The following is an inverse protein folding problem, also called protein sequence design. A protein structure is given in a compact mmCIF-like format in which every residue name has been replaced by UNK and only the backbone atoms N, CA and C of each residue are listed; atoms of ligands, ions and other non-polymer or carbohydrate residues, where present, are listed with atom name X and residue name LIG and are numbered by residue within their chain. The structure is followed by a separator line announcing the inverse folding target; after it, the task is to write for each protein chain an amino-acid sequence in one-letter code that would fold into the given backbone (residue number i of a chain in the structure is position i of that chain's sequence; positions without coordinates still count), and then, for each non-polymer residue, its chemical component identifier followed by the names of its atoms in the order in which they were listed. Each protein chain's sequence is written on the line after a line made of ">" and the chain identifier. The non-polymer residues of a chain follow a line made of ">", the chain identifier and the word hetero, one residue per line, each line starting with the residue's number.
data_IF_611232976381
#
_entry.id   IF_611232976381
#
_cell.length_a   1.000
_cell.length_b   1.000
_cell.length_c   1.000
_cell.angle_alpha   90.00
_cell.angle_beta   90.00
_cell.angle_gamma   90.00
#
_symmetry.space_group_name_H-M   'P 1'
#
loop_
_entity.id
_entity.type
_entity.pdbx_description
1 polymer ?
#
# COMPACT_ATOMS: atom_id res chain seq x y z
N UNK A 1 16.72 18.11 2.44
CA UNK A 1 16.46 16.75 2.97
C UNK A 1 15.88 16.53 4.27
N UNK A 2 14.58 17.18 4.46
CA UNK A 2 13.56 17.60 5.71
C UNK A 2 14.26 16.86 6.66
N UNK A 3 14.53 17.32 7.90
CA UNK A 3 15.29 16.57 9.18
C UNK A 3 14.12 15.55 9.89
N UNK A 4 12.54 15.72 9.60
CA UNK A 4 11.62 14.81 10.49
C UNK A 4 11.73 13.43 9.93
N UNK A 5 11.53 13.33 8.59
CA UNK A 5 12.01 12.35 7.88
C UNK A 5 13.09 11.02 8.92
N UNK A 6 14.05 11.07 9.76
CA UNK A 6 15.03 10.42 10.33
C UNK A 6 14.19 9.66 11.63
N UNK A 7 13.55 10.29 12.17
CA UNK A 7 12.67 9.35 13.34
C UNK A 7 11.94 8.68 12.88
N UNK A 8 12.04 6.92 12.35
CA UNK A 8 11.58 6.00 12.73
C UNK A 8 10.15 5.81 13.20
N UNK A 9 10.14 6.67 14.62
CA UNK A 9 9.25 7.71 15.24
C UNK A 9 8.17 8.06 15.03
N UNK A 10 8.24 9.28 13.94
CA UNK A 10 7.14 9.99 13.49
C UNK A 10 5.90 9.09 12.40
N UNK A 11 6.58 8.33 11.80
CA UNK A 11 6.11 7.39 10.99
C UNK A 11 5.08 6.26 11.48
N UNK A 12 5.78 5.59 12.94
CA UNK A 12 5.34 4.70 14.08
C UNK A 12 4.29 5.37 14.56
N UNK A 13 4.23 6.52 15.15
CA UNK A 13 3.50 7.14 15.96
C UNK A 13 2.16 7.84 14.74
N UNK A 14 2.58 8.51 13.74
CA UNK A 14 1.34 8.66 12.67
C UNK A 14 0.57 7.23 12.79
N UNK A 15 1.09 6.17 12.17
CA UNK A 15 0.73 4.51 11.81
C UNK A 15 -0.54 4.29 13.47
N UNK A 16 0.07 4.31 14.22
CA UNK A 16 -0.30 4.32 15.33
C UNK A 16 -1.74 4.75 15.46
N UNK A 17 -1.77 5.96 15.41
CA UNK A 17 -2.55 7.56 15.67
C UNK A 17 -3.60 7.08 14.21
N UNK A 18 -3.22 6.67 13.42
CA UNK A 18 -4.00 6.52 12.14
C UNK A 18 -4.95 5.29 12.62
N UNK A 19 -4.39 4.05 13.73
CA UNK A 19 -5.00 3.23 14.07
C UNK A 19 -5.74 3.64 14.92
N UNK A 20 -6.02 3.76 16.13
CA UNK A 20 -6.69 4.07 17.07
C UNK A 20 -7.76 4.86 17.11
N UNK A 21 -7.64 5.76 15.90
CA UNK A 21 -8.48 7.21 16.13
C UNK A 21 -9.69 6.74 15.94
N UNK A 22 -11.02 6.46 16.25
CA UNK A 22 -12.36 5.92 16.92
C UNK A 22 -13.03 6.78 15.89
N UNK A 23 -12.62 8.37 15.97
CA UNK A 23 -13.28 9.68 15.15
C UNK A 23 -13.26 9.85 13.97
N UNK A 24 -14.34 10.43 13.28
CA UNK A 24 -13.93 10.98 11.67
C UNK A 24 -12.73 11.42 11.29
N UNK A 25 -12.22 12.39 12.29
CA UNK A 25 -10.97 13.35 11.98
C UNK A 25 -10.19 13.50 10.85
N UNK A 26 -9.36 12.04 10.92
CA UNK A 26 -8.65 11.16 9.79
C UNK A 26 -9.16 11.67 8.18
N UNK A 27 -10.23 11.14 8.32
CA UNK A 27 -10.96 11.65 6.81
C UNK A 27 -11.58 12.64 6.45
N UNK A 28 -12.09 13.84 7.62
CA UNK A 28 -12.05 15.28 7.22
C UNK A 28 -11.07 15.83 6.97
N UNK A 29 -10.13 15.59 7.87
CA UNK A 29 -8.57 15.97 7.37
C UNK A 29 -7.77 15.79 6.17
N UNK A 30 -8.42 14.92 5.11
CA UNK A 30 -7.57 14.24 4.60
C UNK A 30 -6.67 14.62 3.54
N UNK A 31 -6.84 15.87 3.21
CA UNK A 31 -6.12 16.95 2.35
C UNK A 31 -5.07 17.14 2.63
N UNK A 32 -4.39 17.39 4.03
CA UNK A 32 -3.59 17.49 5.16
C UNK A 32 -2.83 16.46 4.75
N UNK A 33 -2.99 15.25 5.31
CA UNK A 33 -2.79 14.16 5.00
C UNK A 33 -2.11 12.91 4.40
N UNK A 34 -2.95 13.32 2.73
CA UNK A 34 -2.62 13.12 2.18
C UNK A 34 -1.01 13.18 1.61
N UNK A 35 -0.54 14.26 1.72
CA UNK A 35 0.68 14.46 1.29
C UNK A 35 1.76 13.91 1.77
N UNK A 36 1.28 13.69 3.36
CA UNK A 36 1.89 13.11 4.15
C UNK A 36 2.26 11.59 4.35
N UNK A 37 0.79 10.84 3.95
CA UNK A 37 0.80 9.54 3.36
C UNK A 37 1.69 9.25 2.25
N UNK A 38 1.52 10.24 1.19
CA UNK A 38 2.24 9.54 0.19
C UNK A 38 4.14 9.64 0.32
N UNK A 39 4.37 10.97 1.49
CA UNK A 39 5.90 10.77 1.13
C UNK A 39 6.34 9.75 2.05
N UNK A 40 5.63 9.09 3.03
CA UNK A 40 5.69 7.67 4.07
C UNK A 40 6.08 6.44 3.06
N UNK A 41 5.25 6.57 1.98
CA UNK A 41 4.77 5.22 0.68
C UNK A 41 6.25 5.69 -0.22
N UNK A 42 6.22 6.79 -0.25
CA UNK A 42 7.89 7.47 -1.18
C UNK A 42 8.84 6.75 -0.35
N UNK A 43 8.68 6.57 0.68
CA UNK A 43 10.24 6.93 1.33
C UNK A 43 11.44 6.27 0.75
N UNK A 44 12.49 6.47 0.90
CA UNK A 44 13.65 5.43 0.50
C UNK A 44 14.01 4.44 1.67
N UNK A 45 13.73 4.49 2.75
CA UNK A 45 13.89 3.29 3.75
C UNK A 45 12.81 2.48 4.27
N UNK A 46 12.67 0.89 3.60
CA UNK A 46 11.67 0.25 3.22
C UNK A 46 10.69 0.48 4.73
N UNK A 47 11.55 0.25 5.79
CA UNK A 47 10.69 0.44 6.99
C UNK A 47 9.69 1.73 7.27
N UNK A 48 10.03 2.68 6.63
CA UNK A 48 9.28 3.65 6.87
C UNK A 48 8.46 3.59 5.94
N UNK A 49 8.36 3.10 4.75
CA UNK A 49 7.49 2.73 3.51
C UNK A 49 6.31 1.91 4.28
N UNK A 50 6.82 0.78 4.93
CA UNK A 50 6.04 -0.30 5.59
C UNK A 50 4.84 0.58 6.70
N UNK A 51 5.51 1.06 7.21
CA UNK A 51 4.94 2.22 7.96
C UNK A 51 3.44 2.95 7.40
N UNK A 52 3.82 3.43 6.27
CA UNK A 52 3.09 4.10 5.42
C UNK A 52 2.12 3.53 5.04
N UNK A 53 2.30 2.19 4.43
CA UNK A 53 1.29 1.42 3.52
C UNK A 53 0.24 0.96 4.85
N UNK A 54 0.70 0.45 5.83
CA UNK A 54 -0.05 0.15 6.94
C UNK A 54 -0.63 1.70 7.91
N UNK A 55 -0.57 2.79 7.34
CA UNK A 55 -1.28 3.76 7.98
C UNK A 55 -2.23 4.19 6.99
N UNK A 56 -1.92 3.96 5.34
CA UNK A 56 -2.35 3.95 4.26
C UNK A 56 -3.69 3.23 4.61
N UNK A 57 -3.28 2.04 5.29
CA UNK A 57 -4.57 0.99 5.41
C UNK A 57 -6.02 1.15 6.08
N UNK A 58 -5.27 2.21 7.10
CA UNK A 58 -5.81 1.83 8.76
C UNK A 58 -6.78 3.21 8.24
N UNK A 59 -6.35 4.53 6.89
CA UNK A 59 -7.36 5.33 6.60
C UNK A 59 -8.60 4.73 5.57
N UNK A 60 -8.00 3.85 4.84
CA UNK A 60 -8.66 3.41 3.73
C UNK A 60 -10.10 2.29 4.53
N UNK A 61 -9.29 1.64 5.90
CA UNK A 61 -10.66 1.13 6.55
C UNK A 61 -11.66 2.37 7.30
N UNK A 62 -11.14 3.33 7.52
CA UNK A 62 -11.93 4.45 7.73
C UNK A 62 -12.85 5.11 6.91
N UNK A 63 -12.05 5.60 5.88
CA UNK A 63 -12.69 6.54 4.57
C UNK A 63 -13.61 5.53 3.71
N UNK A 64 -14.71 6.58 3.55
CA UNK A 64 -16.12 6.17 2.30
C UNK A 64 -15.35 6.06 1.20
N UNK A 65 -15.95 4.85 0.80
CA UNK A 65 -15.56 4.89 -0.86
C UNK A 65 -15.76 6.03 -1.74
N UNK A 66 -17.28 6.36 -1.50
CA UNK A 66 -17.66 7.89 -2.18
C UNK A 66 -16.43 8.90 -2.15
N UNK A 67 -16.23 8.92 -1.35
CA UNK A 67 -15.18 10.67 -0.94
C UNK A 67 -13.26 9.90 -1.29
N UNK A 68 -13.22 8.66 -1.39
CA UNK A 68 -11.86 7.89 -2.03
C UNK A 68 -12.10 7.87 -3.31
N UNK A 69 -12.78 8.17 -3.94
CA UNK A 69 -13.33 7.79 -5.43
C UNK A 69 -13.46 9.34 -6.07
N UNK A 70 -14.47 10.04 -5.69
CA UNK A 70 -14.92 11.51 -5.98
C UNK A 70 -13.56 12.61 -5.46
N UNK A 71 -12.74 12.61 -4.65
CA UNK A 71 -11.61 13.28 -4.60
C UNK A 71 -10.58 12.96 -5.44
N UNK A 72 -10.40 11.89 -6.13
CA UNK A 72 -9.41 11.06 -7.07
C UNK A 72 -8.50 10.11 -6.01
N UNK A 73 -8.48 10.80 -4.75
CA UNK A 73 -7.27 10.08 -3.85
C UNK A 73 -6.93 8.49 -4.22
N UNK A 74 -8.54 7.72 -4.38
CA UNK A 74 -8.25 6.07 -5.16
C UNK A 74 -7.08 6.05 -5.99
N UNK A 75 -6.88 6.76 -6.96
CA UNK A 75 -6.09 6.72 -8.11
C UNK A 75 -4.58 7.19 -8.07
N UNK A 76 -4.80 8.55 -6.93
CA UNK A 76 -3.39 8.95 -6.29
C UNK A 76 -2.79 7.80 -5.51
N UNK A 77 -3.13 7.18 -4.73
CA UNK A 77 -2.84 5.92 -3.75
C UNK A 77 -2.25 4.96 -4.52
N UNK A 78 -3.30 4.62 -5.87
CA UNK A 78 -2.55 3.61 -6.50
C UNK A 78 -1.77 3.76 -7.04
N UNK A 79 -1.30 4.70 -7.48
CA UNK A 79 -0.41 5.25 -8.50
C UNK A 79 1.03 5.41 -7.49
N UNK A 80 1.03 5.75 -6.26
CA UNK A 80 2.29 6.02 -5.29
C UNK A 80 2.68 4.75 -4.49
N UNK A 81 1.30 3.65 -4.30
CA UNK A 81 2.00 1.94 -4.10
C UNK A 81 1.97 1.31 -5.05
N UNK A 82 1.66 1.94 -6.30
CA UNK A 82 2.33 0.39 -7.46
C UNK A 82 3.79 0.39 -7.41
N UNK A 83 4.29 1.58 -7.61
CA UNK A 83 6.28 1.17 -7.58
C UNK A 83 6.63 0.28 -6.27
N UNK A 84 5.34 -0.02 -5.67
CA UNK A 84 6.56 -0.42 -4.81
C UNK A 84 6.46 -2.55 -4.67
N UNK A 85 5.72 -2.73 -5.88
CA UNK A 85 5.62 -4.14 -6.38
C UNK A 85 6.87 -4.27 -7.23
N UNK A 86 7.73 -3.64 -7.73
CA UNK A 86 8.58 -3.90 -7.92
C UNK A 86 10.02 -3.77 -7.12
N UNK A 87 9.70 -3.94 -6.30
CA UNK A 87 10.87 -4.13 -5.14
C UNK A 87 11.59 -5.76 -5.23
N UNK A 88 12.28 -5.64 -6.04
CA UNK A 88 13.21 -7.41 -5.76
C UNK A 88 13.49 -7.54 -4.43
N UNK A 89 13.62 -8.64 -3.85
CA UNK A 89 13.82 -9.28 -2.49
C UNK A 89 15.57 -9.14 -3.28
N UNK A 90 16.60 -8.60 -2.80
CA UNK A 90 17.88 -9.40 -2.47
C UNK A 90 18.17 -10.09 -1.47
N UNK A 91 19.46 -10.43 -1.60
CA UNK A 91 20.14 -11.46 -0.66
C UNK A 91 20.60 -10.91 0.86
N UNK A 92 20.72 -9.39 0.30
CA UNK A 92 20.94 -8.71 1.78
C UNK A 92 19.69 -8.54 2.74
N UNK A 93 18.22 -8.02 2.21
CA UNK A 93 17.40 -7.97 2.99
C UNK A 93 15.88 -8.28 2.55
N UNK A 94 15.64 -9.63 2.78
CA UNK A 94 14.78 -10.26 2.15
C UNK A 94 13.50 -9.77 3.22
N UNK A 95 13.19 -9.96 4.18
CA UNK A 95 12.52 -9.76 5.48
C UNK A 95 11.68 -8.67 5.38
N UNK A 96 12.37 -7.77 5.19
CA UNK A 96 12.18 -5.96 4.97
C UNK A 96 11.26 -5.78 3.80
N UNK A 97 11.84 -6.53 2.63
CA UNK A 97 11.49 -6.22 1.04
C UNK A 97 9.59 -7.21 0.88
N UNK A 98 10.16 -8.24 1.79
CA UNK A 98 8.51 -9.00 1.97
C UNK A 98 7.75 -8.58 2.50
N UNK A 99 7.91 -8.23 3.44
CA UNK A 99 7.06 -6.86 4.32
C UNK A 99 6.09 -6.10 4.22
N UNK A 100 7.26 -5.15 3.38
CA UNK A 100 6.82 -4.26 2.30
C UNK A 100 6.45 -4.67 1.30
N UNK A 101 5.91 -5.90 0.74
CA UNK A 101 5.55 -6.49 -0.50
C UNK A 101 4.26 -6.71 -0.11
N UNK A 102 3.92 -7.28 1.18
CA UNK A 102 3.17 -7.65 1.32
C UNK A 102 1.51 -6.91 2.37
N UNK A 103 2.76 -5.27 2.18
CA UNK A 103 1.54 -4.55 2.91
C UNK A 103 1.34 -3.63 1.27
N UNK A 104 1.72 -3.64 0.35
CA UNK A 104 1.46 -3.09 -0.63
C UNK A 104 0.46 -3.39 -1.54
N UNK A 105 0.52 -5.29 -1.96
CA UNK A 105 -0.77 -5.92 -2.75
C UNK A 105 -2.15 -5.53 -1.43
N UNK A 106 -1.83 -5.59 -0.25
CA UNK A 106 -2.97 -5.32 0.91
C UNK A 106 -3.67 -4.00 0.40
N UNK A 107 -3.00 -2.98 0.41
CA UNK A 107 -3.44 -1.47 0.62
C UNK A 107 -3.89 -1.55 -1.49
N UNK A 108 -3.49 -1.83 -1.94
CA UNK A 108 -3.66 -2.12 -3.43
C UNK A 108 -5.37 -2.69 -3.73
N UNK A 109 -5.55 -4.08 -3.01
CA UNK A 109 -6.37 -4.53 -3.03
C UNK A 109 -7.69 -4.04 -1.80
N UNK A 110 -6.96 -3.58 -1.12
CA UNK A 110 -8.24 -3.02 0.10
C UNK A 110 -8.94 -1.26 -1.16
N UNK A 111 -8.05 -0.70 -1.75
CA UNK A 111 -8.35 0.17 -2.71
C UNK A 111 -9.45 -0.53 -4.01
N UNK A 112 -9.06 -1.74 -4.68
CA UNK A 112 -9.69 -2.30 -5.72
C UNK A 112 -10.95 -2.87 -4.77
N UNK A 113 -11.34 -2.88 -3.75
CA UNK A 113 -12.38 -3.51 -3.51
C UNK A 113 -13.57 -2.61 -2.66
N UNK A 114 -12.59 -1.13 -2.33
CA UNK A 114 -13.58 0.17 -2.10
C UNK A 114 -14.15 0.11 -3.42
N UNK A 115 -13.26 0.09 -4.43
CA UNK A 115 -14.14 0.87 -6.00
C UNK A 115 -15.82 -0.08 -6.23
N UNK A 116 -16.73 0.99 -6.66
CA UNK A 116 -17.64 0.86 -6.47
C UNK A 116 -18.10 0.52 -8.23
N UNK A 117 -17.50 1.40 -9.08
CA UNK A 117 -17.57 0.64 -10.70
C UNK A 117 -16.81 -0.35 -11.19
N UNK A 118 -17.49 -1.50 -11.58
CA UNK A 118 -17.09 -2.44 -11.64
C UNK A 118 -15.43 -2.50 -12.58
N UNK A 119 -15.84 -1.59 -13.84
CA UNK A 119 -15.07 -1.17 -14.65
C UNK A 119 -13.83 -0.92 -14.55
N UNK A 120 -13.48 0.30 -13.29
CA UNK A 120 -12.33 0.76 -12.49
C UNK A 120 -11.83 -0.49 -11.80
N UNK A 121 -12.16 -1.49 -11.18
CA UNK A 121 -11.93 -2.45 -9.57
C UNK A 121 -11.35 -3.46 -10.61
N UNK A 122 -12.28 -3.93 -12.37
CA UNK A 122 -11.19 -4.34 -13.03
C UNK A 122 -9.76 -4.00 -13.38
N UNK A 123 -9.69 -3.14 -13.99
CA UNK A 123 -8.53 -2.25 -14.64
C UNK A 123 -7.61 -2.45 -13.35
N UNK A 124 -8.21 -1.98 -12.19
CA UNK A 124 -6.93 -2.30 -10.70
C UNK A 124 -6.75 -3.58 -10.79
N UNK A 125 -7.31 -4.83 -10.59
CA UNK A 125 -6.81 -6.18 -10.69
C UNK A 125 -6.30 -6.28 -12.03
N UNK A 126 -6.50 -6.50 -13.19
CA UNK A 126 -6.14 -6.80 -14.06
C UNK A 126 -4.43 -5.96 -13.82
N UNK A 127 -4.21 -4.87 -13.47
CA UNK A 127 -3.04 -4.45 -13.59
C UNK A 127 -2.21 -4.89 -12.16
N UNK A 128 -2.56 -5.44 -11.32
CA UNK A 128 -2.12 -6.23 -10.07
C UNK A 128 -1.33 -7.24 -10.13
N UNK A 129 -2.31 -7.94 -11.46
CA UNK A 129 -2.01 -9.25 -11.66
C UNK A 129 -0.96 -9.14 -13.00
N UNK A 130 -1.20 -8.29 -14.10
CA UNK A 130 -0.28 -8.23 -14.91
C UNK A 130 1.09 -7.21 -14.58
N UNK A 131 0.95 -6.13 -14.05
CA UNK A 131 2.34 -5.60 -13.89
C UNK A 131 2.65 -5.54 -12.64
N UNK A 132 1.51 -6.53 -11.51
CA UNK A 132 2.49 -6.61 -10.45
C UNK A 132 3.16 -8.02 -10.45
N UNK A 133 2.32 -9.05 -10.67
CA UNK A 133 2.72 -10.66 -10.17
C UNK A 133 3.29 -11.15 -11.36
N UNK A 134 2.89 -11.10 -12.77
CA UNK A 134 3.53 -11.77 -13.92
C UNK A 134 4.68 -10.90 -14.19
N UNK A 135 4.92 -9.80 -13.70
CA UNK A 135 5.83 -8.92 -14.36
C UNK A 135 6.88 -9.27 -13.20
N UNK A 136 6.42 -9.40 -11.76
CA UNK A 136 7.20 -9.58 -10.76
C UNK A 136 7.79 -10.79 -11.27
N UNK A 137 7.57 -12.40 -11.49
CA UNK A 137 7.58 -13.60 -11.71
C UNK A 137 8.53 -13.57 -12.89
N UNK A 138 8.42 -12.55 -13.84
CA UNK A 138 9.24 -12.54 -15.36
C UNK A 138 10.59 -11.86 -14.33
N UNK A 139 11.04 -11.15 -13.97
CA UNK A 139 12.08 -10.56 -13.29
C UNK A 139 12.88 -11.40 -12.56
N UNK A 140 12.06 -12.02 -11.51
CA UNK A 140 12.34 -12.53 -10.18
C UNK A 140 12.35 -14.17 -10.44
N UNK A 141 12.66 -14.63 -11.50
CA UNK A 141 12.68 -16.09 -11.83
C UNK A 141 13.87 -16.58 -11.33
N UNK A 142 14.84 -15.90 -10.19
CA UNK A 142 15.35 -16.64 -9.28
C UNK A 142 15.00 -16.56 -7.75
N UNK A 143 13.79 -15.80 -7.50
CA UNK A 143 13.01 -15.61 -6.26
C UNK A 143 12.29 -15.97 -5.73
N UNK A 144 11.95 -17.41 -5.88
CA UNK A 144 10.63 -18.11 -5.25
C UNK A 144 9.92 -18.01 -4.29
N UNK A 145 10.30 -17.25 -3.40
CA UNK A 145 9.99 -16.53 -2.37
C UNK A 145 8.76 -15.46 -2.13
N UNK A 146 9.06 -14.24 -3.15
CA UNK A 146 8.36 -13.50 -3.22
C UNK A 146 7.41 -13.63 -4.26
N UNK A 147 7.42 -14.88 -4.95
CA UNK A 147 6.08 -15.64 -6.18
C UNK A 147 5.09 -16.25 -5.00
N UNK A 148 5.82 -16.95 -3.94
CA UNK A 148 5.30 -17.32 -2.65
C UNK A 148 4.25 -16.38 -1.94
N UNK A 149 5.02 -15.40 -1.68
CA UNK A 149 4.02 -14.31 -0.85
C UNK A 149 2.47 -13.65 -2.19
N UNK A 150 3.56 -13.21 -3.26
CA UNK A 150 2.18 -13.08 -4.35
C UNK A 150 0.94 -13.92 -4.35
N UNK A 151 1.09 -15.18 -4.69
CA UNK A 151 0.62 -15.94 -4.72
C UNK A 151 -0.47 -16.17 -3.12
N UNK A 152 0.39 -16.14 -2.11
CA UNK A 152 -0.20 -16.54 -0.80
C UNK A 152 -1.48 -15.71 -0.51
N UNK A 153 -1.14 -14.41 -0.03
CA UNK A 153 -1.73 -13.08 -0.18
C UNK A 153 -3.23 -13.06 -1.36
N UNK A 154 -3.49 -13.69 -2.29
CA UNK A 154 -4.09 -13.94 -3.44
C UNK A 154 -5.79 -15.06 -3.13
N UNK A 155 -4.61 -15.82 -2.35
CA UNK A 155 -5.46 -16.91 -1.21
C UNK A 155 -6.05 -16.15 -0.16
N UNK A 156 -5.45 -15.86 0.67
CA UNK A 156 -6.10 -15.23 2.46
C UNK A 156 -6.56 -14.12 1.84
N UNK A 157 -6.99 -13.61 0.55
CA UNK A 157 -7.99 -12.54 0.04
C UNK A 157 -9.52 -13.36 -0.71
N UNK A 158 -9.23 -14.40 -0.93
CA UNK A 158 -10.49 -15.52 -1.70
C UNK A 158 -11.34 -15.89 -0.33
N UNK A 159 -10.92 -16.29 0.82
CA UNK A 159 -11.59 -16.66 1.78
C UNK A 159 -12.74 -15.99 2.11
N UNK A 160 -14.10 -16.37 2.07
CA UNK A 160 -14.68 -15.36 2.71
C UNK A 160 -15.37 -15.00 3.65
#
# INVERSE_FOLDING_TARGET
>A
MSHWKKDVSVSSVLCWAMKHDTSSLPVKNWPMLLPVMLHLIDDTNNSVRTKGLQTLQAFLSKCPSRILFSTGMGRVFEDAVFPSLFLLPSSNNENGTVSLLYEAYRALLQIANAEQCLNQKRRLLDRIIRDGILTGYRHASGAPIAVEIMLGNFFALSRP
#
